data_IF_555408896436
#
_entry.id   IF_555408896436
#
_cell.length_a   1.000
_cell.length_b   1.000
_cell.length_c   1.000
_cell.angle_alpha   90.00
_cell.angle_beta   90.00
_cell.angle_gamma   90.00
#
_symmetry.space_group_name_H-M   'P 1'
#
loop_
_entity.id
_entity.type
_entity.pdbx_description
1 polymer ?
#
# COMPACT_ATOMS: atom_id res chain seq x y z
N UNK A 1 -10.07 -2.25 10.82
CA UNK A 1 -8.44 -1.60 11.01
C UNK A 1 -8.95 -0.10 11.64
N UNK A 2 -8.24 -0.01 12.32
CA UNK A 2 -7.72 2.04 12.47
C UNK A 2 -6.65 1.91 11.50
N UNK A 3 -6.12 3.35 11.09
CA UNK A 3 -5.39 4.02 10.33
C UNK A 3 -3.77 3.66 11.11
N UNK A 4 -3.66 3.24 12.12
CA UNK A 4 -2.61 2.75 12.83
C UNK A 4 -1.85 1.34 12.20
N UNK A 5 -2.93 0.48 12.71
CA UNK A 5 -2.68 -0.65 12.20
C UNK A 5 -2.74 -0.86 10.30
N UNK A 6 -3.02 -0.43 9.98
CA UNK A 6 -3.31 -0.13 8.33
C UNK A 6 -1.79 0.28 7.65
N UNK A 7 -1.41 1.33 8.09
CA UNK A 7 -0.02 1.94 8.19
C UNK A 7 1.07 0.53 8.39
N UNK A 8 0.86 0.18 9.81
CA UNK A 8 1.90 -0.71 10.45
C UNK A 8 2.13 -1.79 9.73
N UNK A 9 0.61 -2.13 9.40
CA UNK A 9 0.80 -3.40 8.09
C UNK A 9 1.46 -3.42 7.23
N UNK A 10 1.40 -2.27 6.26
CA UNK A 10 1.76 -1.57 4.84
C UNK A 10 3.70 -1.93 4.87
N UNK A 11 4.03 -0.80 5.67
CA UNK A 11 5.27 -0.62 6.47
C UNK A 11 5.80 -2.45 6.57
N UNK A 12 5.10 -3.00 7.59
CA UNK A 12 5.94 -4.31 7.88
C UNK A 12 5.73 -5.30 6.34
N UNK A 13 4.80 -5.15 5.62
CA UNK A 13 4.59 -5.79 4.55
C UNK A 13 6.43 -5.28 3.71
N UNK A 14 6.06 -3.95 3.34
CA UNK A 14 7.42 -3.05 2.54
C UNK A 14 8.91 -3.62 2.75
N UNK A 15 8.76 -3.81 4.56
CA UNK A 15 10.05 -4.05 5.02
C UNK A 15 10.58 -5.77 5.16
N UNK A 16 9.34 -6.44 5.33
CA UNK A 16 9.53 -7.70 5.47
C UNK A 16 9.53 -8.71 3.73
N UNK A 17 8.92 -8.16 3.05
CA UNK A 17 8.80 -8.86 1.44
C UNK A 17 9.29 -8.42 0.11
N UNK A 18 9.15 -6.68 0.11
CA UNK A 18 9.82 -6.05 -0.59
C UNK A 18 11.08 -5.51 -0.32
N UNK A 19 11.62 -6.14 1.15
CA UNK A 19 12.94 -5.56 1.60
C UNK A 19 13.49 -4.18 1.11
N UNK A 20 12.88 -3.33 1.90
CA UNK A 20 12.21 -1.64 1.43
C UNK A 20 12.77 -1.14 2.88
N UNK A 21 14.09 -1.26 2.83
CA UNK A 21 15.00 -1.11 4.17
C UNK A 21 14.69 0.20 4.59
N UNK A 22 13.83 1.25 3.96
CA UNK A 22 13.74 2.69 4.81
C UNK A 22 11.62 2.27 4.96
N UNK A 23 11.57 1.41 4.83
CA UNK A 23 9.82 1.38 5.21
C UNK A 23 9.73 2.21 6.42
N UNK A 24 10.39 2.23 7.70
CA UNK A 24 10.02 2.75 9.02
C UNK A 24 10.07 4.18 8.86
N UNK A 25 10.91 4.70 8.03
CA UNK A 25 11.24 6.51 8.13
C UNK A 25 10.22 6.91 6.90
N UNK A 26 9.81 6.43 6.06
CA UNK A 26 9.22 6.67 5.04
C UNK A 26 8.54 7.59 5.54
N UNK A 27 8.06 9.01 4.99
CA UNK A 27 6.74 9.96 5.13
C UNK A 27 5.60 9.67 4.30
N UNK A 28 4.39 10.12 4.83
CA UNK A 28 3.01 9.63 4.15
C UNK A 28 3.06 9.74 2.91
N UNK A 29 3.55 11.27 2.84
CA UNK A 29 3.46 12.38 1.41
C UNK A 29 4.70 11.22 0.64
N UNK A 30 5.77 10.68 0.96
CA UNK A 30 7.03 10.39 0.31
C UNK A 30 6.54 9.73 -1.26
N UNK A 31 7.29 9.65 -1.93
CA UNK A 31 6.91 8.70 -2.85
C UNK A 31 7.69 7.12 -2.70
N UNK A 32 7.41 6.29 -2.96
CA UNK A 32 7.40 5.16 -2.37
C UNK A 32 8.94 4.12 -3.59
N UNK A 33 8.81 5.12 -4.76
CA UNK A 33 9.49 4.83 -5.82
C UNK A 33 9.70 3.21 -6.14
N UNK A 34 8.84 1.76 -6.06
CA UNK A 34 8.68 0.73 -6.00
C UNK A 34 8.45 0.74 -7.61
N UNK A 35 9.60 -0.54 -8.45
CA UNK A 35 9.41 -0.94 -9.29
C UNK A 35 8.21 -1.79 -9.31
N UNK A 36 8.31 -2.10 -10.85
CA UNK A 36 6.81 -2.69 -11.33
C UNK A 36 6.48 -3.92 -10.72
N UNK A 37 7.50 -4.47 -10.18
CA UNK A 37 7.45 -5.78 -9.58
C UNK A 37 7.04 -5.78 -7.80
N UNK A 38 7.86 -4.78 -7.34
CA UNK A 38 7.26 -4.40 -6.10
C UNK A 38 5.97 -3.92 -6.13
N UNK A 39 4.99 -3.02 -7.19
CA UNK A 39 4.20 -2.59 -7.30
C UNK A 39 3.11 -3.76 -7.68
N UNK A 40 3.48 -4.55 -8.23
CA UNK A 40 2.38 -5.61 -8.11
C UNK A 40 2.36 -6.68 -7.14
N UNK A 41 3.43 -6.70 -6.06
CA UNK A 41 3.43 -8.10 -5.22
C UNK A 41 2.66 -6.75 -4.04
N UNK A 42 2.63 -5.43 -4.19
CA UNK A 42 1.98 -4.46 -3.63
C UNK A 42 0.70 -4.67 -3.78
N UNK A 43 0.06 -4.57 -4.64
CA UNK A 43 -1.20 -4.75 -5.09
C UNK A 43 -1.99 -6.63 -4.95
N UNK A 44 -0.75 -7.22 -4.74
CA UNK A 44 -2.00 -8.87 -4.25
C UNK A 44 -1.65 -8.81 -2.59
N UNK A 45 -0.63 -8.07 -2.21
CA UNK A 45 -0.97 -8.13 -0.62
C UNK A 45 -2.45 -7.17 -0.12
N UNK A 46 -2.27 -5.81 -0.95
CA UNK A 46 -3.38 -4.87 -0.24
C UNK A 46 -4.81 -5.79 -0.53
N UNK A 47 -4.86 -6.59 -2.00
CA UNK A 47 -6.03 -7.61 -2.19
C UNK A 47 -6.09 -8.92 -1.14
N UNK A 48 -5.33 -9.50 -0.76
CA UNK A 48 -5.32 -10.58 -0.09
C UNK A 48 -5.59 -10.12 1.21
N UNK A 49 -4.98 -8.95 1.87
CA UNK A 49 -4.79 -8.61 3.48
C UNK A 49 -6.26 -7.76 3.20
N UNK A 50 -6.37 -6.18 2.71
CA UNK A 50 -8.07 -5.88 2.68
C UNK A 50 -8.50 -6.49 2.01
N UNK A 51 -8.86 -7.10 1.22
CA UNK A 51 -10.09 -7.60 0.40
C UNK A 51 -10.71 -6.28 -0.79
N UNK A 52 -9.10 -5.45 -1.19
CA UNK A 52 -9.71 -4.57 -2.15
C UNK A 52 -9.69 -4.94 -3.83
N UNK A 53 -10.08 -4.61 -4.64
CA UNK A 53 -10.20 -4.67 -6.00
C UNK A 53 -8.91 -3.92 -6.46
N UNK A 54 -7.31 -4.38 -6.52
CA UNK A 54 -6.57 -3.68 -6.84
C UNK A 54 -6.10 -3.85 -8.46
N UNK A 55 -7.03 -3.78 -9.34
CA UNK A 55 -6.56 -4.17 -10.65
C UNK A 55 -6.37 -2.91 -11.22
N UNK A 56 -5.94 -3.03 -12.26
CA UNK A 56 -5.01 -2.01 -13.00
C UNK A 56 -6.46 -0.66 -13.39
N UNK A 57 -7.58 -1.12 -14.04
CA UNK A 57 -8.67 -0.75 -14.67
C UNK A 57 -8.85 -0.03 -13.04
N UNK A 58 -9.25 -0.75 -12.03
CA UNK A 58 -9.92 0.04 -10.62
C UNK A 58 -9.12 0.95 -9.43
N UNK A 59 -7.87 0.40 -9.92
CA UNK A 59 -6.81 1.36 -8.74
C UNK A 59 -5.33 1.95 -9.98
N UNK A 60 -5.62 2.92 -10.45
CA UNK A 60 -4.60 2.78 -11.07
C UNK A 60 -2.97 3.27 -10.47
N UNK A 61 -1.95 3.12 -11.00
CA UNK A 61 -0.44 3.25 -10.55
C UNK A 61 -0.32 4.23 -9.57
N UNK A 62 -0.65 5.81 -9.48
CA UNK A 62 -0.63 6.96 -9.18
C UNK A 62 -1.71 6.54 -7.29
N UNK A 63 -2.37 5.73 -7.50
CA UNK A 63 -2.90 5.06 -6.38
C UNK A 63 -2.57 4.36 -5.03
N UNK A 64 -1.47 4.47 -5.39
CA UNK A 64 -0.52 2.99 -4.57
C UNK A 64 0.99 3.97 -4.55
N UNK A 65 1.07 5.33 -5.12
CA UNK A 65 2.55 5.75 -5.18
C UNK A 65 3.20 6.03 -3.72
N UNK A 66 2.56 6.27 -2.70
CA UNK A 66 2.76 7.06 -1.56
C UNK A 66 1.77 6.15 -0.41
N UNK A 67 2.45 6.25 0.48
CA UNK A 67 1.79 5.60 1.82
C UNK A 67 0.02 6.14 2.23
N UNK A 68 0.27 7.65 2.35
CA UNK A 68 -1.45 8.05 2.34
C UNK A 68 -2.06 7.48 1.35
N UNK A 69 -1.90 7.54 -0.09
CA UNK A 69 -2.53 7.03 -1.07
C UNK A 69 -3.08 5.36 -1.01
N UNK A 70 -2.23 5.00 -0.33
CA UNK A 70 -2.21 3.39 0.02
C UNK A 70 -3.45 3.38 0.92
N UNK A 71 -3.33 3.97 2.22
CA UNK A 71 -4.12 4.50 3.33
C UNK A 71 -5.89 4.91 2.79
N UNK A 72 -5.82 6.00 2.10
CA UNK A 72 -6.98 6.62 1.77
C UNK A 72 -7.75 5.65 0.62
N UNK A 73 -6.93 4.52 -0.18
CA UNK A 73 -7.33 3.65 -0.62
C UNK A 73 -8.21 2.87 0.16
N UNK A 74 -7.62 2.42 1.05
CA UNK A 74 -8.04 0.99 1.83
C UNK A 74 -9.20 2.01 2.90
N UNK A 75 -9.28 3.18 3.57
CA UNK A 75 -10.21 3.72 4.14
C UNK A 75 -11.40 3.68 3.11
N UNK A 76 -10.80 4.19 1.99
CA UNK A 76 -12.44 4.45 0.97
C UNK A 76 -13.34 3.48 0.88
N UNK A 77 -12.61 1.85 0.73
CA UNK A 77 -13.35 0.91 0.26
C UNK A 77 -14.08 0.03 1.52
N UNK A 78 -13.41 0.20 2.82
CA UNK A 78 -13.73 0.28 3.96
C UNK A 78 -14.74 0.66 4.22
N UNK A 79 -15.38 1.48 3.55
CA UNK A 79 -16.51 2.55 4.04
C UNK A 79 -17.90 1.87 3.12
N UNK A 80 -17.97 1.05 2.13
CA UNK A 80 -18.73 0.26 1.93
C UNK A 80 -18.70 -0.90 1.96
#
# INVERSE_FOLDING_TARGET
MNTQEIESSIRQFMSEELMFEQADEITLDEDLTLDSLDQTELRVFLSDTFKIDTTLENVPAEKIGTLKDIISLIESQSLH
#
